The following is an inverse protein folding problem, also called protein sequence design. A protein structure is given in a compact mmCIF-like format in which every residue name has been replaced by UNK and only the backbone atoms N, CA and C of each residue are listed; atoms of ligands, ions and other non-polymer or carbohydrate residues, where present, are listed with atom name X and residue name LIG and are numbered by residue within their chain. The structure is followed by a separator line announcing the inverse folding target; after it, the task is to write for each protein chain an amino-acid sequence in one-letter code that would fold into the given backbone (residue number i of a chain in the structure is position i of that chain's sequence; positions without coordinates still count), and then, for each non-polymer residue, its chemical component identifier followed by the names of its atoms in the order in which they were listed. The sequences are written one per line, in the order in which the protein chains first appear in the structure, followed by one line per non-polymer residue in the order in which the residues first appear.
data_IF_211232467818
#
_entry.id   IF_211232467818
#
_cell.length_a   1.000
_cell.length_b   1.000
_cell.length_c   1.000
_cell.angle_alpha   90.00
_cell.angle_beta   90.00
_cell.angle_gamma   90.00
#
_symmetry.space_group_name_H-M   'P 1'
#
loop_
_entity.id
_entity.type
_entity.pdbx_description
1 polymer ?
#
# COMPACT_ATOMS: atom_id res chain seq x y z
N UNK A 1 1.84 -0.62 -5.43
CA UNK A 1 0.18 -0.63 -4.48
C UNK A 1 -0.88 -0.71 -6.20
N UNK A 2 -1.66 -1.29 -6.56
CA UNK A 2 -2.54 -1.22 -7.48
C UNK A 2 -4.14 -1.74 -6.86
N UNK A 3 -4.77 -0.61 -7.44
CA UNK A 3 -6.15 -0.62 -7.00
C UNK A 3 -6.91 0.85 -8.21
N UNK A 4 -8.27 0.52 -7.76
CA UNK A 4 -9.17 1.34 -8.40
C UNK A 4 -10.35 1.81 -7.78
N UNK A 5 -10.42 3.44 -7.28
CA UNK A 5 -12.05 4.07 -6.73
C UNK A 5 -13.47 4.08 -7.84
N UNK A 6 -14.47 3.17 -7.37
CA UNK A 6 -15.31 3.09 -8.09
C UNK A 6 -16.57 4.20 -7.59
N UNK A 7 -16.82 4.79 -8.62
CA UNK A 7 -17.40 5.72 -8.22
C UNK A 7 -19.51 5.80 -9.15
N UNK A 8 -20.24 6.46 -8.77
CA UNK A 8 -21.14 6.31 -9.29
C UNK A 8 -21.84 7.66 -9.24
N UNK A 9 -22.34 8.36 -10.96
CA UNK A 9 -22.88 9.42 -10.93
C UNK A 9 -24.37 9.63 -10.26
N UNK A 10 -24.58 10.38 -9.66
CA UNK A 10 -25.48 10.82 -9.00
C UNK A 10 -26.30 12.12 -9.59
N UNK A 11 -27.56 12.05 -10.37
CA UNK A 11 -28.40 12.98 -10.70
C UNK A 11 -28.80 13.62 -9.69
N UNK A 12 -28.96 14.96 -9.27
CA UNK A 12 -29.56 15.65 -8.33
C UNK A 12 -30.71 16.69 -9.24
N UNK A 13 -31.79 16.37 -9.05
CA UNK A 13 -32.81 17.00 -9.55
C UNK A 13 -33.25 18.08 -9.56
N UNK A 14 -32.07 18.99 -8.76
CA UNK A 14 -32.86 20.42 -8.49
C UNK A 14 -31.60 21.16 -9.08
N UNK A 15 -30.56 20.57 -9.96
CA UNK A 15 -29.80 21.66 -10.90
C UNK A 15 -29.16 20.98 -12.09
N UNK A 16 -29.30 20.68 -12.95
CA UNK A 16 -29.38 20.34 -14.49
C UNK A 16 -27.52 20.69 -14.73
N UNK A 17 -26.60 21.36 -14.18
CA UNK A 17 -25.58 21.69 -13.95
C UNK A 17 -24.79 20.82 -13.36
N UNK A 18 -25.06 20.45 -12.25
CA UNK A 18 -24.02 19.73 -10.96
C UNK A 18 -23.68 18.46 -11.06
N UNK A 19 -22.86 17.63 -11.40
CA UNK A 19 -23.06 16.52 -11.53
C UNK A 19 -22.46 15.85 -10.40
N UNK A 20 -23.05 15.19 -9.49
CA UNK A 20 -22.58 14.77 -7.95
C UNK A 20 -21.71 13.63 -8.29
N UNK A 21 -20.85 13.30 -7.73
CA UNK A 21 -19.91 11.34 -7.79
C UNK A 21 -19.92 11.20 -6.19
N UNK A 22 -20.50 10.05 -6.26
CA UNK A 22 -20.92 9.07 -4.51
C UNK A 22 -19.87 7.83 -4.72
N UNK A 23 -18.52 7.96 -4.10
CA UNK A 23 -17.91 6.77 -4.07
C UNK A 23 -18.29 5.65 -3.28
N UNK A 24 -18.74 4.64 -4.25
CA UNK A 24 -19.33 3.29 -4.14
C UNK A 24 -18.29 2.20 -3.39
N UNK A 25 -16.96 2.52 -3.81
CA UNK A 25 -15.89 1.21 -3.03
C UNK A 25 -14.63 1.54 -3.32
N UNK A 26 -13.51 1.27 -2.85
CA UNK A 26 -12.00 1.02 -3.35
C UNK A 26 -11.86 -0.38 -3.33
N UNK A 27 -11.38 -0.77 -4.40
CA UNK A 27 -10.60 -1.99 -4.72
C UNK A 27 -9.13 -1.85 -5.22
N UNK A 28 -8.64 -2.73 -4.03
CA UNK A 28 -6.90 -2.57 -3.96
C UNK A 28 -6.15 -4.10 -3.48
N UNK A 29 -5.21 -4.23 -4.02
CA UNK A 29 -4.47 -5.49 -3.94
C UNK A 29 -3.66 -5.29 -2.72
N UNK A 30 -3.61 -5.72 -1.58
CA UNK A 30 -2.63 -6.07 -0.24
C UNK A 30 -2.10 -7.10 -0.42
N UNK A 31 -0.51 -6.60 -0.27
CA UNK A 31 0.68 -8.24 0.09
C UNK A 31 0.90 -7.48 1.54
N UNK A 32 0.59 -9.00 2.04
CA UNK A 32 1.03 -9.63 3.49
C UNK A 32 2.96 -8.90 3.72
N UNK A 33 2.98 -8.31 4.98
CA UNK A 33 4.61 -8.14 4.74
C UNK A 33 4.78 -9.94 5.63
N UNK A 34 6.18 -9.95 6.08
CA UNK A 34 6.83 -10.98 6.29
C UNK A 34 6.18 -10.89 7.60
N UNK A 35 5.59 -12.17 8.41
CA UNK A 35 5.15 -12.32 9.17
C UNK A 35 6.23 -12.08 11.18
N UNK A 36 5.67 -11.21 11.33
CA UNK A 36 6.66 -10.43 12.81
C UNK A 36 7.57 -11.69 13.34
N UNK A 37 7.09 -12.80 13.64
CA UNK A 37 7.11 -13.54 14.59
C UNK A 37 8.34 -14.69 13.80
N UNK A 38 8.68 -14.25 12.52
CA UNK A 38 9.84 -15.17 11.84
C UNK A 38 11.02 -14.65 11.91
N UNK A 39 11.73 -15.61 12.77
CA UNK A 39 13.31 -15.52 13.44
C UNK A 39 14.33 -16.01 12.17
N UNK A 40 13.92 -16.26 11.07
CA UNK A 40 15.35 -16.67 9.49
C UNK A 40 14.37 -16.51 8.67
N UNK A 41 15.26 -15.87 7.80
CA UNK A 41 14.64 -14.97 6.46
C UNK A 41 15.61 -15.50 5.25
N UNK A 42 15.70 -16.46 4.26
CA UNK A 42 16.26 -16.90 3.61
C UNK A 42 16.61 -16.25 1.91
N UNK A 43 17.99 -15.29 2.03
CA UNK A 43 17.61 -13.97 1.44
C UNK A 43 18.49 -15.12 -0.39
N UNK A 44 17.67 -14.55 -1.00
CA UNK A 44 17.97 -14.74 -2.21
C UNK A 44 19.82 -13.72 -2.94
N UNK A 45 20.27 -13.94 -4.19
CA UNK A 45 22.11 -13.38 -3.98
C UNK A 45 21.65 -11.70 -4.58
N UNK A 46 20.39 -11.32 -5.17
CA UNK A 46 20.05 -9.87 -4.92
C UNK A 46 19.04 -9.40 -4.16
N UNK A 47 19.88 -9.47 -2.89
CA UNK A 47 18.97 -9.21 -1.80
C UNK A 47 20.06 -9.08 -0.39
N UNK A 48 19.74 -8.05 0.10
CA UNK A 48 21.03 -8.10 1.19
C UNK A 48 19.95 -7.34 2.65
N UNK A 49 20.56 -7.31 3.50
CA UNK A 49 19.74 -7.45 5.23
C UNK A 49 20.57 -6.33 6.01
N UNK A 50 19.73 -5.28 6.10
CA UNK A 50 21.04 -4.19 7.42
C UNK A 50 20.07 -3.91 8.37
N UNK A 51 20.47 -3.45 9.50
CA UNK A 51 20.29 -3.00 10.51
C UNK A 51 20.90 -1.49 10.95
N UNK A 52 19.45 -0.90 10.65
CA UNK A 52 19.44 0.39 10.98
C UNK A 52 19.01 0.88 12.48
N UNK A 53 19.35 1.52 13.01
CA UNK A 53 18.46 2.72 14.01
C UNK A 53 17.03 3.25 13.54
N UNK A 54 16.48 4.11 14.05
CA UNK A 54 15.07 4.77 13.49
C UNK A 54 15.38 6.56 12.63
N UNK A 55 16.55 5.97 13.37
CA UNK A 55 17.13 7.56 12.56
C UNK A 55 18.17 7.11 10.87
N UNK A 56 17.70 5.86 10.66
CA UNK A 56 18.12 5.13 9.32
C UNK A 56 19.69 5.04 9.70
N UNK A 57 20.54 5.53 10.58
CA UNK A 57 21.94 5.39 10.72
C UNK A 57 22.13 3.90 11.22
N UNK A 58 23.56 3.45 10.09
CA UNK A 58 23.92 1.88 9.81
C UNK A 58 24.24 1.77 10.77
N UNK A 59 23.78 0.53 11.54
CA UNK A 59 24.88 -0.42 12.43
C UNK A 59 25.32 -1.58 12.05
N UNK A 60 24.92 -2.32 11.23
CA UNK A 60 25.15 -3.32 10.57
C UNK A 60 24.90 -3.78 8.90
N UNK A 61 25.37 -4.45 8.01
CA UNK A 61 25.17 -4.96 6.88
C UNK A 61 25.53 -5.85 6.71
N UNK A 62 24.44 -7.44 6.44
CA UNK A 62 25.30 -8.49 5.66
C UNK A 62 25.08 -8.59 4.30
N UNK A 63 26.39 -9.48 3.94
CA UNK A 63 26.28 -9.66 2.30
C UNK A 63 26.37 -11.30 1.92
#
# INVERSE_FOLDING_TARGET
CSGYLKVRQVALDTHPYETCYQHVGLVAVGHSLPSSAITEIKLHSNMFMFRASLDLKLIFLDS
#
